data_IF_426954564738
#
_entry.id   IF_426954564738
#
_cell.length_a   1.000
_cell.length_b   1.000
_cell.length_c   1.000
_cell.angle_alpha   90.00
_cell.angle_beta   90.00
_cell.angle_gamma   90.00
#
_symmetry.space_group_name_H-M   'P 1'
#
loop_
_entity.id
_entity.type
_entity.pdbx_description
1 polymer ?
#
# COMPACT_ATOMS: atom_id res chain seq x y z
N UNK A 1 4.82 -7.04 -15.41
CA UNK A 1 5.97 -6.92 -14.85
C UNK A 1 6.22 -6.01 -13.75
N UNK A 2 7.00 -6.41 -12.46
CA UNK A 2 7.08 -5.42 -11.45
C UNK A 2 8.58 -4.58 -11.65
N UNK A 3 8.43 -3.40 -11.32
CA UNK A 3 9.67 -2.54 -11.43
C UNK A 3 9.66 -1.92 -10.89
N UNK A 4 10.81 -1.88 -10.20
CA UNK A 4 11.64 -0.89 -8.72
C UNK A 4 11.32 0.58 -9.30
N UNK A 5 10.72 1.31 -8.44
CA UNK A 5 10.62 2.92 -8.59
C UNK A 5 11.34 3.23 -7.19
N UNK A 6 11.50 4.51 -7.57
CA UNK A 6 11.61 5.15 -6.34
C UNK A 6 10.55 6.47 -6.24
N UNK A 7 9.77 6.48 -5.36
CA UNK A 7 8.78 7.61 -4.60
C UNK A 7 8.95 8.11 -3.52
N UNK A 8 8.34 9.32 -3.39
CA UNK A 8 9.07 10.46 -2.06
C UNK A 8 7.67 10.14 -1.73
N UNK A 9 7.27 9.89 -0.62
CA UNK A 9 5.58 10.23 -0.23
C UNK A 9 5.90 11.30 1.50
N UNK A 10 4.30 12.16 1.26
CA UNK A 10 4.23 12.94 2.21
C UNK A 10 3.97 11.88 3.38
N UNK A 11 4.62 12.61 5.00
CA UNK A 11 4.84 11.62 6.17
C UNK A 11 3.40 11.49 6.32
N UNK A 12 2.17 11.89 6.73
CA UNK A 12 1.34 11.40 6.65
C UNK A 12 0.70 11.05 5.82
N UNK A 13 0.80 10.86 4.53
CA UNK A 13 0.35 9.56 3.81
C UNK A 13 0.52 8.47 4.35
N UNK A 14 1.86 8.37 4.16
CA UNK A 14 3.47 7.09 4.14
C UNK A 14 2.55 6.84 5.71
N UNK A 15 1.98 7.49 7.64
CA UNK A 15 1.62 6.83 8.31
C UNK A 15 0.42 6.37 8.00
N UNK A 16 -0.51 7.02 7.24
CA UNK A 16 -1.82 5.91 6.77
C UNK A 16 -1.57 4.74 5.89
N UNK A 17 -0.57 4.68 4.80
CA UNK A 17 0.36 3.33 4.43
C UNK A 17 0.38 2.59 5.50
N UNK A 18 1.10 2.66 6.17
CA UNK A 18 1.39 1.60 7.47
C UNK A 18 0.38 1.26 7.97
N UNK A 19 -0.81 2.29 8.63
CA UNK A 19 -1.47 1.35 9.40
C UNK A 19 -2.65 0.79 8.56
N UNK A 20 -2.84 1.02 7.66
CA UNK A 20 -3.46 0.08 6.41
C UNK A 20 -2.76 -1.29 6.30
N UNK A 21 -1.61 -1.09 6.20
CA UNK A 21 -0.96 -2.10 6.27
C UNK A 21 -1.02 -3.03 7.17
N UNK A 22 -1.14 -2.88 8.39
CA UNK A 22 -0.55 -3.33 9.80
C UNK A 22 -2.54 -3.60 10.06
N UNK A 23 -3.60 -2.89 9.56
CA UNK A 23 -4.65 -3.78 9.40
C UNK A 23 -5.16 -5.05 8.66
N UNK A 24 -4.76 -4.75 7.63
CA UNK A 24 -4.38 -5.98 6.36
C UNK A 24 -3.91 -7.23 7.30
N UNK A 25 -2.33 -6.98 8.00
CA UNK A 25 -1.97 -8.19 8.49
C UNK A 25 -2.57 -8.92 9.30
N UNK A 26 -3.05 -7.85 10.61
CA UNK A 26 -4.22 -8.52 11.50
C UNK A 26 -5.50 -9.10 11.14
N UNK A 27 -6.10 -8.48 9.60
CA UNK A 27 -7.17 -8.78 9.35
C UNK A 27 -7.27 -10.79 8.49
N UNK A 28 -5.93 -10.63 7.96
CA UNK A 28 -5.66 -11.58 7.07
C UNK A 28 -5.02 -12.72 7.60
N UNK A 29 -4.60 -12.12 8.61
CA UNK A 29 -3.77 -13.13 9.53
C UNK A 29 -2.22 -13.61 8.82
N UNK A 30 -1.39 -12.98 8.01
CA UNK A 30 -0.42 -12.91 7.02
C UNK A 30 0.50 -11.96 6.96
N UNK A 31 1.37 -12.02 6.80
CA UNK A 31 2.07 -11.18 6.10
C UNK A 31 1.83 -10.76 4.72
N UNK A 32 1.63 -9.18 4.73
CA UNK A 32 1.39 -8.00 3.62
C UNK A 32 2.43 -7.24 3.56
N UNK A 33 3.26 -6.95 2.24
CA UNK A 33 3.86 -6.13 1.98
C UNK A 33 3.89 -5.01 2.38
N UNK A 34 4.70 -3.64 2.16
CA UNK A 34 3.98 -2.58 2.03
C UNK A 34 3.93 -2.33 0.34
N UNK A 35 4.70 -2.73 -0.53
CA UNK A 35 4.31 -2.37 -1.94
C UNK A 35 3.13 -3.13 -2.24
N UNK A 36 2.63 -4.38 -1.64
CA UNK A 36 1.02 -4.89 -1.80
C UNK A 36 0.41 -4.16 -1.20
N UNK A 37 0.32 -3.56 -0.18
CA UNK A 37 -0.74 -2.83 0.06
C UNK A 37 -0.86 -1.32 -0.82
N UNK A 38 0.41 -0.80 -1.49
CA UNK A 38 0.10 0.45 -2.32
C UNK A 38 -0.07 0.15 -3.85
N UNK A 39 0.16 -0.89 -4.12
CA UNK A 39 -0.02 -1.83 -5.55
C UNK A 39 -1.63 -1.69 -5.14
N UNK A 40 -2.02 -2.43 -4.59
CA UNK A 40 -3.74 -2.26 -4.33
C UNK A 40 -4.20 -1.13 -4.50
N UNK A 41 -4.09 -0.22 -3.70
CA UNK A 41 -4.53 0.92 -3.58
C UNK A 41 -4.51 1.99 -4.64
N UNK A 42 -3.53 1.89 -5.42
CA UNK A 42 -3.11 2.94 -6.59
C UNK A 42 -4.17 1.95 -8.01
N UNK A 43 -4.36 0.85 -7.73
CA UNK A 43 -5.45 -0.22 -8.53
C UNK A 43 -6.43 0.72 -8.73
N UNK A 44 -6.95 0.42 -7.36
CA UNK A 44 -8.26 0.76 -7.08
C UNK A 44 -8.82 2.43 -7.48
N UNK A 45 -7.56 2.94 -7.53
CA UNK A 45 -7.88 4.53 -7.56
C UNK A 45 -7.63 4.89 -9.22
N UNK A 46 -6.69 3.89 -9.84
CA UNK A 46 -6.94 4.03 -11.38
C UNK A 46 -7.94 3.90 -11.98
N UNK A 47 -8.85 2.28 -11.44
CA UNK A 47 -9.89 1.69 -11.80
C UNK A 47 -11.35 2.75 -11.63
N UNK A 48 -10.99 3.64 -11.11
CA UNK A 48 -12.33 4.54 -10.69
C UNK A 48 -11.66 5.62 -11.31
N UNK A 49 -10.80 6.23 -11.86
CA UNK A 49 -10.04 7.29 -12.47
C UNK A 49 -10.93 7.40 -14.36
#
# INVERSE_FOLDING_TARGET
MRKIVTVMFDENLLRKLHNIQAKRIKELGESVSFSQVVNEILEQAIKNY
#
